data_IF_365383107802
#
_entry.id   IF_365383107802
#
_cell.length_a   1.000
_cell.length_b   1.000
_cell.length_c   1.000
_cell.angle_alpha   90.00
_cell.angle_beta   90.00
_cell.angle_gamma   90.00
#
_symmetry.space_group_name_H-M   'P 1'
#
loop_
_entity.id
_entity.type
_entity.pdbx_description
1 polymer ?
#
# COMPACT_ATOMS: atom_id res chain seq x y z
N UNK A 1 18.71 -9.21 31.00
CA UNK A 1 18.49 -10.15 29.55
C UNK A 1 18.23 -8.66 28.91
N UNK A 2 18.35 -9.10 27.73
CA UNK A 2 17.97 -7.73 26.85
C UNK A 2 17.07 -9.04 25.96
N UNK A 3 15.46 -8.64 25.50
CA UNK A 3 14.50 -9.09 24.91
C UNK A 3 15.02 -9.36 22.90
N UNK A 4 15.82 -8.23 22.86
CA UNK A 4 16.16 -8.61 21.25
C UNK A 4 17.46 -9.11 21.40
N UNK A 5 17.91 -9.75 22.58
CA UNK A 5 19.17 -10.80 22.33
C UNK A 5 18.39 -12.49 22.13
N UNK A 6 17.30 -12.22 22.61
CA UNK A 6 16.18 -13.66 22.66
C UNK A 6 16.19 -14.26 20.77
N UNK A 7 16.33 -12.91 20.06
CA UNK A 7 16.22 -13.52 18.61
C UNK A 7 16.90 -14.43 17.71
N UNK A 8 18.19 -14.21 18.44
CA UNK A 8 19.15 -15.54 17.85
C UNK A 8 18.80 -16.82 18.14
N UNK A 9 18.75 -17.50 17.19
CA UNK A 9 18.24 -18.93 16.97
C UNK A 9 17.38 -19.51 17.45
N UNK A 10 16.64 -18.09 17.53
CA UNK A 10 14.91 -18.40 17.13
C UNK A 10 14.40 -18.72 16.04
N UNK A 11 12.88 -19.36 16.04
CA UNK A 11 12.36 -19.82 14.63
C UNK A 11 12.26 -18.17 13.77
N UNK A 12 12.04 -17.11 14.66
CA UNK A 12 11.28 -16.05 14.08
C UNK A 12 12.75 -14.74 13.12
N UNK A 13 14.14 -15.43 13.70
CA UNK A 13 15.26 -15.26 13.19
C UNK A 13 15.62 -15.89 11.82
N UNK A 14 14.89 -16.76 11.09
CA UNK A 14 14.93 -17.55 9.95
C UNK A 14 14.02 -16.98 9.02
N UNK A 15 13.12 -16.04 9.26
CA UNK A 15 12.19 -15.11 8.92
C UNK A 15 12.00 -13.85 8.48
N UNK A 16 13.16 -13.22 9.47
CA UNK A 16 13.78 -11.91 9.45
C UNK A 16 14.51 -11.38 8.11
N UNK A 17 13.86 -10.83 7.15
CA UNK A 17 14.65 -10.49 5.96
C UNK A 17 15.91 -10.03 5.94
N UNK A 18 16.77 -10.74 4.78
CA UNK A 18 18.06 -10.02 5.01
C UNK A 18 18.29 -8.23 4.52
N UNK A 19 18.92 -7.68 5.31
CA UNK A 19 18.88 -6.24 5.14
C UNK A 19 17.97 -5.62 6.09
N UNK A 20 17.80 -6.71 6.92
CA UNK A 20 17.17 -5.66 8.40
C UNK A 20 17.95 -5.53 9.12
N UNK A 21 18.29 -4.36 10.20
CA UNK A 21 19.03 -4.60 11.05
C UNK A 21 17.89 -4.45 12.34
N UNK A 22 18.06 -5.22 13.41
CA UNK A 22 17.10 -4.86 14.14
C UNK A 22 17.29 -3.41 14.94
N UNK A 23 18.46 -3.20 15.43
CA UNK A 23 18.31 -2.19 16.06
C UNK A 23 18.28 -0.83 15.61
N UNK A 24 18.68 -0.81 14.50
CA UNK A 24 17.83 0.65 13.79
C UNK A 24 16.34 0.68 13.98
N UNK A 25 16.10 -0.49 13.34
CA UNK A 25 14.27 -0.60 13.56
C UNK A 25 13.89 -0.68 15.15
N UNK A 26 14.49 -0.99 16.08
CA UNK A 26 14.29 -0.39 17.86
C UNK A 26 14.78 1.02 17.78
N UNK A 27 15.13 1.24 17.07
CA UNK A 27 15.59 2.98 16.78
C UNK A 27 14.47 4.13 16.34
N UNK A 28 14.11 3.15 15.45
CA UNK A 28 12.85 4.04 14.32
C UNK A 28 11.75 3.71 15.08
N UNK A 29 11.37 2.88 16.13
CA UNK A 29 10.11 3.11 16.99
C UNK A 29 10.01 2.98 18.20
N UNK A 30 11.35 3.43 18.71
CA UNK A 30 11.45 4.26 19.86
C UNK A 30 11.23 5.31 20.25
N UNK A 31 11.02 6.13 18.64
CA UNK A 31 11.05 7.56 18.80
C UNK A 31 9.74 8.08 19.79
N UNK A 32 9.73 9.62 20.13
CA UNK A 32 8.50 10.22 20.90
C UNK A 32 7.22 10.13 20.11
N UNK A 33 6.25 9.76 20.64
CA UNK A 33 5.22 10.11 19.66
C UNK A 33 5.06 11.31 18.90
N UNK A 34 5.12 12.29 20.00
CA UNK A 34 5.24 13.58 19.40
C UNK A 34 5.89 14.46 17.97
N UNK A 35 6.83 13.42 17.85
CA UNK A 35 7.88 13.55 17.00
C UNK A 35 7.56 13.04 15.77
N UNK A 36 5.99 12.09 15.14
CA UNK A 36 5.70 11.53 14.50
C UNK A 36 5.73 12.43 12.84
N UNK A 37 5.25 13.59 13.20
CA UNK A 37 4.80 14.15 11.76
C UNK A 37 6.76 15.32 11.87
N UNK A 38 7.79 15.44 12.41
CA UNK A 38 8.99 16.15 11.96
C UNK A 38 9.02 15.35 11.40
N UNK A 39 9.28 16.63 10.19
CA UNK A 39 10.06 16.33 8.91
C UNK A 39 11.73 15.56 8.78
N UNK A 40 12.22 14.45 8.41
CA UNK A 40 13.77 13.90 8.10
C UNK A 40 14.03 14.68 6.56
N UNK A 41 15.13 14.87 6.79
CA UNK A 41 16.00 15.09 5.43
C UNK A 41 16.04 14.43 4.52
N UNK A 42 15.52 12.95 4.21
CA UNK A 42 15.07 12.04 2.92
C UNK A 42 13.87 12.22 2.83
N UNK A 43 12.91 12.87 3.41
CA UNK A 43 11.27 13.56 3.11
C UNK A 43 11.15 14.49 1.83
N UNK A 44 10.45 13.98 0.54
CA UNK A 44 10.41 15.06 -0.20
C UNK A 44 9.73 16.44 0.34
N UNK A 45 10.10 17.30 -0.34
CA UNK A 45 9.22 19.01 0.42
C UNK A 45 8.18 18.47 0.59
N UNK A 46 7.47 18.53 -0.42
CA UNK A 46 5.62 18.04 -0.51
C UNK A 46 5.15 16.74 0.29
N UNK A 47 6.31 16.31 0.82
CA UNK A 47 5.52 15.00 1.54
C UNK A 47 4.89 15.30 2.74
N UNK A 48 3.54 15.03 3.25
CA UNK A 48 2.94 15.35 4.63
C UNK A 48 2.47 14.24 4.88
N UNK A 49 2.74 13.82 6.35
CA UNK A 49 2.16 13.02 7.24
C UNK A 49 0.93 13.29 8.20
N UNK A 50 -0.38 12.65 7.62
CA UNK A 50 -1.67 13.67 8.36
C UNK A 50 -2.15 12.60 9.17
N UNK A 51 -2.34 12.79 10.43
CA UNK A 51 -3.18 11.94 11.67
C UNK A 51 -4.63 11.92 11.64
N UNK A 52 -5.11 11.17 12.40
CA UNK A 52 -6.58 10.96 12.06
C UNK A 52 -7.22 10.38 13.35
N UNK A 53 -7.55 10.68 14.43
CA UNK A 53 -8.40 10.25 15.50
C UNK A 53 -9.13 9.58 15.37
N UNK A 54 -9.73 9.31 14.52
CA UNK A 54 -10.90 7.69 14.21
C UNK A 54 -10.85 7.16 12.94
N UNK A 55 -11.45 6.00 12.69
CA UNK A 55 -11.15 5.40 11.18
C UNK A 55 -12.44 6.19 10.12
N UNK A 56 -13.44 6.78 10.68
CA UNK A 56 -14.23 7.82 9.74
C UNK A 56 -13.45 8.95 9.38
N UNK A 57 -12.98 9.57 10.06
CA UNK A 57 -12.07 10.80 9.70
C UNK A 57 -10.85 10.14 8.56
N UNK A 58 -10.13 9.20 8.73
CA UNK A 58 -9.06 8.50 8.45
C UNK A 58 -9.90 8.50 6.51
N UNK A 59 -10.86 7.86 6.62
CA UNK A 59 -11.69 7.16 5.36
C UNK A 59 -12.18 8.41 4.45
N UNK A 60 -12.59 9.47 5.58
CA UNK A 60 -13.17 11.21 4.72
C UNK A 60 -11.74 11.37 4.06
N UNK A 61 -10.68 11.82 4.46
CA UNK A 61 -9.92 12.65 4.65
C UNK A 61 -8.90 11.94 3.15
N UNK A 62 -9.15 10.46 3.31
CA UNK A 62 -7.86 9.82 2.34
C UNK A 62 -8.72 9.81 0.90
N UNK A 63 -10.09 9.31 1.04
CA UNK A 63 -10.97 9.33 0.44
C UNK A 63 -11.43 10.39 -0.77
N UNK A 64 -11.55 12.29 0.45
CA UNK A 64 -11.43 13.27 -0.29
C UNK A 64 -10.70 13.51 -1.29
N UNK A 65 -9.08 13.31 -0.50
CA UNK A 65 -7.51 13.47 -1.58
C UNK A 65 -7.93 12.28 -2.73
N UNK A 66 -8.16 11.24 -2.66
CA UNK A 66 -8.56 10.64 -3.88
C UNK A 66 -9.47 11.01 -4.87
N UNK A 67 -10.38 11.43 -4.49
CA UNK A 67 -12.02 12.23 -5.61
C UNK A 67 -10.89 13.62 -5.60
N UNK A 68 -10.28 14.16 -5.01
CA UNK A 68 -9.63 15.54 -5.08
C UNK A 68 -8.78 14.99 -6.28
N UNK A 69 -7.79 14.42 -6.83
CA UNK A 69 -7.08 14.18 -7.67
C UNK A 69 -7.52 13.77 -8.72
N UNK A 70 -8.82 12.74 -8.68
CA UNK A 70 -9.41 12.68 -10.10
C UNK A 70 -9.93 13.99 -10.27
N UNK A 71 -10.61 15.04 -9.85
CA UNK A 71 -11.59 15.97 -9.95
C UNK A 71 -10.23 17.10 -10.73
N UNK A 72 -9.44 17.32 -10.04
CA UNK A 72 -8.56 18.56 -10.39
C UNK A 72 -7.93 18.13 -12.24
N UNK A 73 -7.36 16.50 -12.14
CA UNK A 73 -6.84 16.11 -13.80
C UNK A 73 -7.74 16.24 -14.67
N UNK A 74 -9.23 16.27 -14.07
CA UNK A 74 -10.25 16.22 -14.94
C UNK A 74 -10.57 17.56 -15.16
N UNK A 75 -10.72 18.52 -14.53
CA UNK A 75 -9.99 20.05 -14.83
C UNK A 75 -9.31 20.09 -15.50
N UNK A 76 -7.78 20.22 -15.83
CA UNK A 76 -6.80 20.35 -16.31
C UNK A 76 -6.47 19.15 -17.92
N UNK A 77 -8.07 18.63 -17.80
CA UNK A 77 -8.08 17.99 -19.28
C UNK A 77 -6.88 16.73 -19.46
N UNK A 78 -6.54 16.45 -18.16
CA UNK A 78 -5.46 15.03 -18.33
C UNK A 78 -6.23 14.39 -18.15
N UNK A 79 -5.57 13.03 -18.81
CA UNK A 79 -5.14 11.40 -18.13
C UNK A 79 -4.98 11.31 -16.93
N UNK A 80 -5.49 10.55 -16.02
CA UNK A 80 -5.53 10.07 -14.75
C UNK A 80 -4.90 8.64 -14.81
N UNK A 81 -3.32 7.89 -14.27
CA UNK A 81 -3.11 6.70 -14.09
C UNK A 81 -3.18 6.49 -12.24
N UNK A 82 -4.17 5.89 -12.09
CA UNK A 82 -4.42 5.48 -10.54
C UNK A 82 -4.28 3.84 -10.43
N UNK A 83 -2.91 3.67 -9.34
CA UNK A 83 -2.52 2.62 -8.83
C UNK A 83 -3.77 2.65 -7.32
N UNK A 84 -4.32 1.14 -7.31
CA UNK A 84 -5.44 1.22 -6.29
C UNK A 84 -5.54 0.19 -5.89
N UNK A 85 -4.89 -0.38 -4.25
CA UNK A 85 -5.05 -1.33 -3.35
C UNK A 85 -6.38 -1.99 -3.28
N UNK A 86 -5.74 -2.73 -2.73
CA UNK A 86 -7.41 -3.59 -1.86
C UNK A 86 -6.58 -3.33 -0.65
N UNK A 87 -7.32 -2.10 0.24
CA UNK A 87 -6.91 -2.06 1.83
C UNK A 87 -6.03 -0.55 2.07
N UNK A 88 -6.09 0.08 2.55
CA UNK A 88 -7.34 0.47 3.67
C UNK A 88 -8.92 0.38 2.27
N UNK A 89 -9.62 -0.18 2.81
CA UNK A 89 -10.95 0.19 2.36
C UNK A 89 -11.84 1.13 2.47
N UNK A 90 -12.12 1.71 3.82
CA UNK A 90 -12.64 2.69 4.21
C UNK A 90 -12.75 3.81 3.56
N UNK A 91 -11.71 4.39 2.68
CA UNK A 91 -11.60 5.21 2.04
C UNK A 91 -12.48 5.26 0.31
N UNK A 92 -12.69 4.08 -0.24
CA UNK A 92 -13.47 4.42 -1.30
C UNK A 92 -14.96 4.25 -0.95
N UNK A 93 -16.05 4.49 0.26
CA UNK A 93 -16.95 4.89 0.10
C UNK A 93 -16.70 6.56 0.55
N UNK A 94 -15.84 7.16 0.60
CA UNK A 94 -15.74 8.46 0.85
C UNK A 94 -14.92 8.90 -0.56
N UNK A 95 -14.52 8.82 -1.21
CA UNK A 95 -14.26 9.18 -2.73
C UNK A 95 -15.57 8.73 -3.74
N UNK A 96 -16.32 7.90 -3.47
CA UNK A 96 -17.61 7.44 -4.27
C UNK A 96 -18.41 8.41 -4.00
N UNK A 97 -18.51 8.74 -2.46
CA UNK A 97 -19.83 10.06 -2.24
C UNK A 97 -18.95 11.45 -2.52
N UNK A 98 -17.66 11.72 -2.71
CA UNK A 98 -17.21 13.13 -3.03
C UNK A 98 -17.61 13.23 -4.83
N UNK A 99 -16.95 11.88 -5.44
CA UNK A 99 -16.93 12.28 -6.99
C UNK A 99 -18.84 12.37 -7.24
N UNK A 100 -19.90 11.62 -6.32
CA UNK A 100 -21.48 11.68 -6.78
C UNK A 100 -22.11 13.17 -6.35
N UNK A 101 -21.49 13.77 -5.17
CA UNK A 101 -22.03 15.12 -4.86
C UNK A 101 -21.50 16.15 -5.50
N UNK A 102 -19.97 16.36 -6.22
CA UNK A 102 -19.71 16.95 -7.23
C UNK A 102 -19.86 16.76 -9.06
N UNK A 103 -20.37 15.91 -8.98
CA UNK A 103 -20.90 14.86 -10.18
C UNK A 103 -19.55 15.17 -11.03
N UNK A 104 -18.64 14.75 -10.61
CA UNK A 104 -17.81 14.17 -11.51
C UNK A 104 -17.33 12.76 -11.73
N UNK A 105 -17.47 12.52 -13.09
CA UNK A 105 -16.84 11.31 -13.77
C UNK A 105 -15.34 10.97 -14.21
N UNK A 106 -15.38 9.49 -13.99
CA UNK A 106 -13.96 9.08 -13.90
C UNK A 106 -13.24 8.55 -15.66
N UNK A 107 -14.20 8.77 -16.52
CA UNK A 107 -13.88 9.01 -18.08
C UNK A 107 -12.34 9.01 -18.51
N UNK A 108 -12.11 10.35 -17.74
CA UNK A 108 -10.49 10.24 -18.10
C UNK A 108 -9.33 8.94 -16.86
N UNK A 109 -9.71 8.13 -15.83
CA UNK A 109 -9.29 7.26 -15.24
C UNK A 109 -9.06 6.09 -16.21
N UNK A 110 -7.18 5.70 -15.82
CA UNK A 110 -7.27 4.32 -15.89
C UNK A 110 -6.91 3.87 -15.05
N UNK A 111 -7.74 2.79 -14.43
CA UNK A 111 -7.36 2.21 -13.24
C UNK A 111 -6.19 1.03 -12.88
N UNK A 112 -5.56 1.39 -12.04
CA UNK A 112 -4.48 -0.61 -12.44
C UNK A 112 -4.67 -1.04 -10.99
N UNK A 113 -5.14 -2.62 -10.43
CA UNK A 113 -5.07 -2.56 -9.45
C UNK A 113 -3.76 -3.32 -9.28
N UNK A 114 -3.30 -3.29 -7.65
CA UNK A 114 -1.89 -2.99 -7.53
C UNK A 114 -1.66 -4.62 -7.53
N UNK A 115 -2.49 -5.62 -6.70
CA UNK A 115 -2.00 -6.86 -6.86
C UNK A 115 -3.25 -7.59 -6.66
N UNK A 116 -3.32 -8.76 -6.81
CA UNK A 116 -4.74 -10.13 -6.71
C UNK A 116 -3.43 -11.07 -6.02
N UNK A 117 -4.87 -12.10 -5.08
CA UNK A 117 -4.20 -13.65 -4.43
C UNK A 117 -4.11 -14.03 -6.20
N UNK A 118 -2.77 -15.31 -5.85
CA UNK A 118 -2.70 -16.53 -7.00
C UNK A 118 -2.10 -17.26 -6.33
N UNK A 119 -1.79 -18.54 -7.32
CA UNK A 119 -0.89 -19.30 -6.85
C UNK A 119 0.53 -19.32 -6.97
N UNK A 120 1.27 -20.50 -7.04
CA UNK A 120 2.66 -19.85 -7.39
C UNK A 120 2.99 -19.32 -8.71
N UNK A 121 2.13 -20.21 -10.01
CA UNK A 121 2.20 -19.91 -11.55
C UNK A 121 1.24 -18.63 -12.10
N UNK A 122 0.84 -17.86 -10.35
CA UNK A 122 0.22 -16.49 -10.91
C UNK A 122 -1.14 -16.91 -11.49
N UNK A 123 -1.85 -18.30 -11.35
CA UNK A 123 -3.38 -18.12 -11.57
C UNK A 123 -4.42 -17.66 -10.53
N UNK A 124 -4.90 -16.38 -10.83
CA UNK A 124 -5.65 -15.80 -9.96
C UNK A 124 -7.02 -16.26 -9.75
N UNK A 125 -7.54 -16.15 -8.16
CA UNK A 125 -9.25 -16.22 -8.06
C UNK A 125 -10.02 -15.70 -9.37
N UNK A 126 -11.49 -16.24 -9.69
CA UNK A 126 -12.21 -15.90 -10.40
C UNK A 126 -12.94 -14.22 -9.99
N UNK A 127 -12.83 -13.75 -11.17
CA UNK A 127 -13.81 -12.50 -10.79
C UNK A 127 -14.78 -11.74 -10.02
N UNK A 128 -15.48 -13.11 -10.07
CA UNK A 128 -16.42 -13.04 -8.51
C UNK A 128 -16.33 -13.52 -7.65
N UNK A 129 -15.03 -14.30 -7.26
CA UNK A 129 -14.91 -14.72 -6.55
C UNK A 129 -14.89 -13.77 -4.92
N UNK A 130 -15.81 -13.63 -3.65
CA UNK A 130 -15.64 -12.64 -2.84
C UNK A 130 -14.73 -12.58 -1.98
N UNK A 131 -13.38 -13.25 -2.28
CA UNK A 131 -12.30 -13.37 -1.58
C UNK A 131 -11.30 -12.31 -2.65
N UNK A 132 -11.82 -12.11 -4.02
CA UNK A 132 -10.86 -11.48 -5.27
C UNK A 132 -10.93 -9.85 -5.17
N UNK A 133 -9.33 -9.26 -5.34
CA UNK A 133 -9.51 -8.15 -5.22
C UNK A 133 -10.23 -7.51 -6.62
N UNK A 134 -10.20 -7.92 -7.76
CA UNK A 134 -10.93 -7.90 -8.66
C UNK A 134 -12.53 -7.31 -7.93
N UNK A 135 -12.84 -8.35 -7.40
CA UNK A 135 -14.29 -8.27 -6.89
C UNK A 135 -14.36 -7.32 -5.70
N UNK A 136 -13.66 -7.08 -4.81
CA UNK A 136 -13.25 -5.93 -3.98
C UNK A 136 -13.27 -4.70 -4.41
N UNK A 137 -12.72 -4.67 -5.64
CA UNK A 137 -12.61 -3.04 -6.46
C UNK A 137 -13.65 -3.01 -6.77
N UNK A 138 -14.51 -3.94 -7.19
CA UNK A 138 -15.93 -3.62 -7.88
C UNK A 138 -16.54 -3.11 -7.45
N UNK A 139 -16.78 -3.95 -6.02
CA UNK A 139 -18.10 -3.75 -4.92
C UNK A 139 -17.54 -2.15 -4.64
N UNK A 140 -16.43 -2.01 -4.02
CA UNK A 140 -16.61 -0.89 -2.96
C UNK A 140 -16.02 0.52 -3.90
N UNK A 141 -15.55 0.57 -5.35
CA UNK A 141 -15.39 1.90 -6.38
C UNK A 141 -16.16 1.62 -7.31
N UNK A 142 -15.93 0.94 -8.42
CA UNK A 142 -16.42 0.61 -9.69
C UNK A 142 -17.95 0.77 -9.31
N UNK A 143 -18.41 -0.42 -9.13
CA UNK A 143 -20.04 -0.46 -8.95
C UNK A 143 -20.38 1.15 -8.51
N UNK A 144 -20.05 1.23 -7.48
CA UNK A 144 -20.72 2.22 -6.63
C UNK A 144 -21.04 3.41 -7.01
N UNK A 145 -20.03 3.98 -8.44
CA UNK A 145 -20.24 5.04 -9.11
C UNK A 145 -21.52 5.41 -10.27
N UNK A 146 -21.87 4.12 -10.67
CA UNK A 146 -22.57 3.54 -11.54
C UNK A 146 -22.13 4.78 -12.86
N UNK A 147 -23.08 5.34 -13.48
CA UNK A 147 -22.63 6.34 -14.55
C UNK A 147 -21.49 7.04 -14.73
N UNK A 148 -20.71 7.48 -12.84
CA UNK A 148 -19.56 8.25 -13.06
C UNK A 148 -17.96 7.94 -13.16
N UNK A 149 -18.15 6.11 -13.37
CA UNK A 149 -17.52 5.17 -13.10
C UNK A 149 -16.36 5.06 -13.99
N UNK A 150 -15.33 4.57 -13.89
CA UNK A 150 -14.13 4.22 -14.63
C UNK A 150 -14.68 3.20 -15.90
N UNK A 151 -14.16 3.71 -17.04
CA UNK A 151 -14.62 2.74 -18.29
C UNK A 151 -14.30 1.23 -18.05
N UNK A 152 -14.87 0.42 -18.74
CA UNK A 152 -14.26 -1.14 -18.16
C UNK A 152 -12.94 -1.36 -18.63
N UNK A 153 -12.98 -0.86 -20.20
CA UNK A 153 -11.82 -1.18 -20.87
C UNK A 153 -10.83 -0.29 -20.04
N UNK A 154 -10.37 0.93 -19.71
CA UNK A 154 -9.63 1.37 -18.54
C UNK A 154 -9.14 0.59 -17.11
N UNK A 155 -9.85 -0.01 -16.75
CA UNK A 155 -9.93 -1.20 -15.46
C UNK A 155 -8.87 -2.21 -15.79
N UNK A 156 -7.68 -2.14 -15.09
CA UNK A 156 -6.54 -2.99 -14.72
C UNK A 156 -6.58 -3.76 -13.79
N UNK A 157 -6.88 -5.38 -13.87
CA UNK A 157 -6.53 -6.02 -12.62
C UNK A 157 -5.10 -6.94 -13.12
N UNK A 158 -4.58 -7.17 -11.90
CA UNK A 158 -3.23 -8.22 -11.53
C UNK A 158 -3.61 -9.47 -12.01
N UNK A 159 -4.12 -10.01 -13.20
CA UNK A 159 -3.99 -11.06 -13.88
C UNK A 159 -2.31 -11.44 -14.03
N UNK A 160 -2.34 -12.54 -14.57
CA UNK A 160 -1.53 -12.92 -14.65
C UNK A 160 -1.10 -13.01 -16.23
N UNK A 161 -2.06 -12.56 -17.15
CA UNK A 161 -1.88 -12.13 -18.56
C UNK A 161 -1.87 -10.59 -18.70
N UNK A 162 -2.68 -9.90 -18.10
CA UNK A 162 -2.71 -8.47 -17.56
C UNK A 162 -1.48 -7.95 -17.11
N UNK A 163 -0.72 -8.10 -15.65
CA UNK A 163 -0.07 -7.45 -15.47
C UNK A 163 1.08 -7.37 -16.23
N UNK A 164 1.75 -8.27 -16.41
CA UNK A 164 2.95 -7.47 -17.15
C UNK A 164 3.05 -6.69 -18.20
N UNK A 165 1.35 -6.71 -18.80
CA UNK A 165 1.47 -4.89 -19.63
C UNK A 165 1.25 -3.98 -19.27
N UNK A 166 1.46 -3.80 -17.66
CA UNK A 166 1.08 -2.51 -16.80
C UNK A 166 1.62 -1.76 -17.35
N UNK A 167 3.08 -1.58 -17.10
CA UNK A 167 4.32 -0.84 -17.56
C UNK A 167 4.31 -0.09 -19.06
N UNK A 168 3.93 -1.06 -20.07
CA UNK A 168 3.80 -0.51 -21.21
C UNK A 168 2.43 0.34 -21.36
N UNK A 169 1.55 0.15 -20.96
CA UNK A 169 0.23 0.77 -20.64
C UNK A 169 0.37 2.26 -20.41
N UNK A 170 0.79 2.28 -18.95
CA UNK A 170 1.52 3.36 -18.29
C UNK A 170 2.19 4.69 -18.72
N UNK A 171 3.35 3.88 -19.42
CA UNK A 171 3.97 4.53 -20.32
C UNK A 171 3.78 5.32 -21.57
N UNK A 172 3.01 4.59 -21.78
CA UNK A 172 2.07 5.04 -23.25
C UNK A 172 1.21 6.00 -22.50
N UNK A 173 0.37 6.02 -21.56
CA UNK A 173 -0.47 7.26 -21.12
C UNK A 173 0.46 8.68 -20.42
N UNK A 174 1.92 7.97 -20.19
CA UNK A 174 2.33 9.40 -19.37
C UNK A 174 2.95 9.89 -20.64
N UNK A 175 3.23 9.27 -21.67
CA UNK A 175 3.98 9.65 -23.26
C UNK A 175 2.68 10.92 -24.02
N UNK A 176 1.64 10.95 -23.30
CA UNK A 176 0.17 11.65 -23.87
C UNK A 176 -0.08 12.51 -22.43
N UNK A 177 0.89 12.77 -21.30
CA UNK A 177 0.73 13.39 -20.47
C UNK A 177 0.26 13.19 -19.13
N UNK A 178 -0.19 12.09 -18.86
CA UNK A 178 -1.44 11.38 -18.16
C UNK A 178 -0.38 11.83 -16.50
N UNK A 179 -0.99 12.17 -15.79
CA UNK A 179 -0.48 11.98 -14.34
C UNK A 179 -0.71 10.78 -13.45
N UNK A 180 0.55 10.20 -12.95
CA UNK A 180 0.28 8.82 -12.43
C UNK A 180 0.07 9.37 -10.92
N UNK A 181 -0.86 8.57 -10.17
CA UNK A 181 -1.02 8.89 -8.83
C UNK A 181 -1.26 7.41 -7.89
N UNK A 182 -0.38 7.27 -6.77
CA UNK A 182 -0.21 5.66 -6.30
C UNK A 182 -1.35 6.22 -5.14
N UNK A 183 -1.98 5.68 -4.98
CA UNK A 183 -2.80 4.93 -3.44
C UNK A 183 -2.65 3.63 -2.77
N UNK A 184 -2.44 3.63 -1.42
CA UNK A 184 -1.47 2.77 -1.10
C UNK A 184 -1.55 2.65 0.46
N UNK A 185 -1.58 1.32 1.23
CA UNK A 185 -1.64 0.95 2.28
C UNK A 185 0.12 0.19 2.61
N UNK A 186 0.29 0.43 3.89
CA UNK A 186 1.60 -0.32 4.49
C UNK A 186 1.32 -1.45 5.14
N UNK A 187 2.10 -2.27 4.54
CA UNK A 187 1.98 -3.58 4.92
C UNK A 187 2.95 -4.05 6.40
N UNK A 188 2.58 -4.75 7.02
CA UNK A 188 3.18 -4.85 8.53
C UNK A 188 4.56 -5.50 8.48
N UNK A 189 4.96 -6.01 6.82
CA UNK A 189 6.73 -6.46 6.39
C UNK A 189 7.23 -5.02 5.87
N UNK A 190 6.54 -3.80 5.95
CA UNK A 190 7.02 -2.49 5.18
C UNK A 190 6.85 -2.90 3.86
N UNK A 191 5.82 -3.97 3.38
CA UNK A 191 5.62 -3.72 1.48
C UNK A 191 4.56 -3.19 1.17
N UNK A 192 4.71 -2.47 -0.13
CA UNK A 192 3.64 -1.92 -1.21
C UNK A 192 3.18 -2.80 -1.92
N UNK A 193 1.67 -2.87 -1.95
CA UNK A 193 1.55 -3.64 -2.97
C UNK A 193 1.28 -5.15 -1.60
N UNK A 194 1.93 -6.08 -2.49
CA UNK A 194 2.54 -7.59 -2.63
C UNK A 194 4.26 -7.45 -2.36
N UNK A 195 4.86 -6.30 -2.99
CA UNK A 195 6.43 -6.64 -3.15
C UNK A 195 7.44 -6.82 -1.67
N UNK A 196 7.57 -7.70 -1.25
CA UNK A 196 7.78 -8.51 -0.17
C UNK A 196 9.50 -8.60 0.18
N UNK A 197 9.81 -7.92 1.15
CA UNK A 197 11.00 -7.48 2.12
C UNK A 197 11.96 -8.62 1.18
N UNK A 198 11.92 -9.33 1.30
CA UNK A 198 12.89 -10.95 0.86
C UNK A 198 13.35 -11.15 -0.38
N UNK A 199 12.50 -9.78 -1.48
CA UNK A 199 12.91 -10.11 -3.04
C UNK A 199 14.26 -9.35 -3.15
N UNK A 200 14.37 -8.27 -1.69
CA UNK A 200 15.37 -7.01 -2.33
C UNK A 200 17.19 -7.77 -2.18
N UNK A 201 16.72 -9.48 -1.64
CA UNK A 201 18.55 -10.13 -1.71
C UNK A 201 18.67 -10.82 -3.23
N UNK A 202 17.49 -10.44 -4.07
CA UNK A 202 17.15 -11.13 -5.33
C UNK A 202 18.19 -10.13 -6.12
N UNK A 203 18.42 -8.95 -5.77
CA UNK A 203 19.10 -8.11 -6.42
C UNK A 203 20.39 -7.58 -5.79
N UNK A 204 21.61 -6.86 -6.52
CA UNK A 204 22.94 -6.29 -6.28
C UNK A 204 22.57 -5.36 -6.03
N UNK A 205 21.84 -4.07 -6.82
CA UNK A 205 21.73 -2.61 -6.30
C UNK A 205 20.87 -2.68 -6.07
N UNK A 206 20.30 -1.36 -5.68
CA UNK A 206 18.81 -0.38 -5.81
C UNK A 206 18.30 -0.29 -6.60
N UNK A 207 19.49 0.33 -7.78
CA UNK A 207 19.05 0.46 -9.09
C UNK A 207 18.07 -0.54 -10.22
N UNK A 208 18.83 -2.21 -9.96
CA UNK A 208 18.30 -2.95 -10.41
C UNK A 208 16.80 -3.30 -9.54
N UNK A 209 16.69 -2.96 -8.47
CA UNK A 209 15.14 -3.28 -7.38
C UNK A 209 14.10 -2.44 -7.76
N UNK A 210 14.96 -1.43 -7.99
CA UNK A 210 13.96 -0.19 -8.71
C UNK A 210 13.41 -0.96 -10.23
N UNK A 211 14.30 -0.95 -10.80
CA UNK A 211 13.73 -1.73 -12.58
C UNK A 211 13.03 -2.65 -12.61
N UNK A 212 12.11 -3.29 -11.40
CA UNK A 212 11.40 -3.91 -11.02
C UNK A 212 9.90 -3.72 -11.73
N UNK A 213 9.22 -3.99 -12.72
CA UNK A 213 7.82 -3.52 -12.78
C UNK A 213 6.85 -4.46 -12.66
N UNK A 214 6.97 -5.55 -12.13
CA UNK A 214 5.96 -6.64 -11.89
C UNK A 214 6.79 -7.90 -11.05
N UNK A 215 5.79 -8.67 -10.10
CA UNK A 215 6.22 -10.18 -10.35
C UNK A 215 4.46 -11.20 -10.31
N UNK A 216 4.83 -12.20 -10.70
CA UNK A 216 3.48 -12.84 -10.84
C UNK A 216 4.18 -14.32 -9.97
N UNK A 217 3.19 -14.74 -8.91
CA UNK A 217 3.09 -15.40 -8.37
C UNK A 217 4.02 -15.11 -7.33
N UNK A 218 4.00 -14.17 -6.70
CA UNK A 218 4.83 -13.71 -5.45
C UNK A 218 4.78 -14.22 -4.20
N UNK A 219 5.54 -15.16 -3.79
CA UNK A 219 5.82 -15.75 -2.43
C UNK A 219 5.79 -14.56 -1.25
N UNK A 220 4.79 -14.61 -0.58
CA UNK A 220 3.84 -14.03 0.36
C UNK A 220 5.34 -14.32 1.80
N UNK A 221 5.26 -13.61 2.44
CA UNK A 221 5.97 -13.53 3.87
C UNK A 221 5.07 -13.96 4.87
N UNK A 222 5.78 -15.04 6.12
CA UNK A 222 4.35 -16.02 7.00
C UNK A 222 4.21 -14.03 7.49
N UNK A 223 4.57 -13.10 7.84
CA UNK A 223 4.06 -12.08 8.99
C UNK A 223 3.02 -11.53 8.14
N UNK A 224 3.21 -11.74 6.75
CA UNK A 224 1.98 -10.63 5.37
C UNK A 224 0.89 -11.90 5.74
N UNK A 225 1.04 -13.17 5.99
CA UNK A 225 -0.06 -14.10 5.72
C UNK A 225 -0.60 -13.70 6.92
N UNK A 226 0.09 -13.64 8.03
CA UNK A 226 -1.06 -13.43 9.51
C UNK A 226 -1.12 -11.98 9.05
N UNK A 227 -0.81 -11.50 9.51
CA UNK A 227 -1.61 -9.71 8.59
C UNK A 227 -2.69 -9.93 8.20
N UNK A 228 -2.82 -10.56 7.21
CA UNK A 228 -4.20 -10.98 6.13
C UNK A 228 -4.64 -11.93 7.17
N UNK A 229 -4.45 -12.57 7.69
CA UNK A 229 -5.72 -13.72 8.50
C UNK A 229 -6.69 -13.02 9.79
N UNK A 230 -5.53 -11.87 10.48
CA UNK A 230 -6.13 -10.93 11.00
C UNK A 230 -6.99 -9.72 10.41
N UNK A 231 -6.86 -9.13 9.68
CA UNK A 231 -7.40 -8.03 8.95
C UNK A 231 -8.70 -8.36 7.89
N UNK A 232 -8.99 -9.41 7.38
CA UNK A 232 -9.40 -10.03 6.21
C UNK A 232 -10.26 -11.33 6.39
N UNK A 233 -9.41 -12.36 7.20
CA UNK A 233 -10.10 -13.87 7.21
C UNK A 233 -10.66 -14.23 8.51
N UNK A 234 -10.86 -13.66 9.70
CA UNK A 234 -10.58 -13.64 10.80
C UNK A 234 -10.39 -14.40 11.74
N UNK A 235 -8.76 -14.45 11.84
CA UNK A 235 -7.50 -15.09 11.99
C UNK A 235 -7.45 -16.77 11.49
N UNK A 236 -8.42 -16.86 10.50
CA UNK A 236 -8.33 -18.17 9.63
C UNK A 236 -6.88 -18.08 9.04
N UNK A 237 -5.95 -18.75 8.99
CA UNK A 237 -4.55 -18.27 8.10
C UNK A 237 -4.43 -19.23 6.95
N UNK A 238 -5.01 -20.33 7.55
CA UNK A 238 -5.36 -21.43 6.20
C UNK A 238 -5.89 -21.48 4.75
N UNK A 239 -6.91 -20.16 5.10
CA UNK A 239 -7.58 -20.08 4.29
C UNK A 239 -6.71 -18.76 3.13
N UNK A 240 -5.68 -18.15 3.76
CA UNK A 240 -5.09 -17.16 3.07
C UNK A 240 -4.31 -17.45 1.88
N UNK A 241 -4.76 -17.38 0.53
CA UNK A 241 -3.74 -17.42 -0.29
C UNK A 241 -1.96 -17.04 0.26
N UNK A 242 -0.79 -18.18 -0.32
CA UNK A 242 0.69 -17.89 0.57
C UNK A 242 1.06 -16.87 -1.59
N UNK A 243 0.43 -17.09 -2.22
CA UNK A 243 1.45 -16.29 -3.38
C UNK A 243 0.04 -15.10 -3.89
N UNK A 244 0.57 -14.19 -4.37
CA UNK A 244 0.25 -13.45 -5.17
C UNK A 244 0.94 -12.59 -6.75
N UNK A 245 -0.08 -12.21 -7.51
CA UNK A 245 0.51 -11.52 -8.39
C UNK A 245 0.70 -9.81 -8.06
N UNK A 246 1.68 -9.07 -8.45
CA UNK A 246 1.78 -8.05 -7.29
C UNK A 246 2.93 -6.55 -8.72
N UNK A 247 2.80 -5.45 -8.60
CA UNK A 247 3.34 -4.65 -9.52
C UNK A 247 4.66 -4.39 -8.81
N UNK A 248 5.72 -4.21 -8.87
CA UNK A 248 7.12 -3.95 -8.38
C UNK A 248 7.26 -2.41 -8.05
N UNK A 249 8.88 -2.01 -7.79
CA UNK A 249 9.08 -0.53 -7.48
C UNK A 249 8.68 0.33 -8.83
N UNK A 250 9.41 -0.11 -9.80
CA UNK A 250 9.47 0.82 -10.75
C UNK A 250 7.47 1.59 -11.29
N UNK A 251 6.69 0.28 -11.00
CA UNK A 251 5.52 1.24 -11.00
C UNK A 251 5.00 1.84 -10.40
N UNK A 252 5.53 0.99 -8.94
CA UNK A 252 5.22 2.38 -7.41
C UNK A 252 5.93 4.02 -7.43
N UNK A 253 7.19 3.68 -7.55
CA UNK A 253 7.65 4.99 -7.65
C UNK A 253 8.26 5.94 -8.83
N UNK A 254 7.71 5.38 -9.72
CA UNK A 254 7.35 6.26 -10.99
C UNK A 254 5.98 7.05 -10.77
N UNK A 255 5.55 7.32 -9.75
CA UNK A 255 3.91 8.08 -9.29
C UNK A 255 4.35 9.34 -9.22
N UNK A 256 3.95 10.16 -9.30
CA UNK A 256 4.14 12.10 -9.50
C UNK A 256 3.20 12.56 -8.28
N UNK A 257 2.40 11.53 -7.60
CA UNK A 257 1.69 11.57 -6.31
C UNK A 257 1.47 10.28 -5.24
N UNK A 258 1.48 10.65 -4.37
CA UNK A 258 1.56 9.67 -3.26
C UNK A 258 0.52 9.57 -2.17
N UNK A 259 -0.98 8.55 -2.47
CA UNK A 259 -1.94 9.09 -0.93
C UNK A 259 -1.98 7.62 -0.63
N UNK A 260 -1.07 7.39 0.88
CA UNK A 260 -1.23 6.70 1.66
C UNK A 260 -1.83 6.30 2.86
N UNK A 261 -2.40 5.20 3.24
CA UNK A 261 -3.10 4.97 4.05
C UNK A 261 -2.32 4.34 5.64
N UNK A 262 -2.73 4.30 6.80
CA UNK A 262 -2.13 3.24 7.48
C UNK A 262 -3.17 3.29 8.86
N UNK A 263 -4.09 2.61 8.63
CA UNK A 263 -5.38 2.41 9.50
C UNK A 263 -5.38 1.08 10.59
N UNK A 264 -4.15 0.38 10.48
CA UNK A 264 -4.32 -1.08 11.03
C UNK A 264 -4.60 -1.20 13.33
N UNK A 265 -5.31 -0.72 13.26
CA UNK A 265 -5.55 -1.10 14.40
C UNK A 265 -6.94 -2.10 14.65
N UNK A 266 -7.29 -2.31 15.49
CA UNK A 266 -8.14 -3.54 15.88
C UNK A 266 -9.07 -3.00 16.98
N UNK A 267 -9.01 -2.17 17.28
CA UNK A 267 -9.87 -1.70 19.10
C UNK A 267 -9.23 -1.64 19.83
N UNK A 268 -9.58 -1.46 21.19
CA UNK A 268 -8.85 -1.37 22.33
C UNK A 268 -7.42 -1.28 22.70
N UNK A 269 -6.45 -0.34 22.09
CA UNK A 269 -5.70 -0.04 21.95
C UNK A 269 -4.65 -1.16 21.26
N UNK A 270 -5.41 -2.15 20.86
CA UNK A 270 -4.49 -3.30 19.53
C UNK A 270 -3.69 -2.61 18.28
N UNK A 271 -2.83 -2.91 18.13
CA UNK A 271 -2.55 -2.49 16.73
C UNK A 271 -1.52 -3.11 15.62
N UNK A 272 -1.61 -3.59 14.71
CA UNK A 272 0.14 -4.51 14.14
C UNK A 272 0.35 -3.74 12.99
N UNK A 273 0.10 -2.05 12.89
CA UNK A 273 1.08 -1.96 11.85
C UNK A 273 2.14 -0.91 12.64
N UNK A 274 2.26 -0.08 13.60
CA UNK A 274 2.83 1.07 14.40
C UNK A 274 4.52 0.37 14.24
N UNK A 275 5.16 -0.70 13.94
CA UNK A 275 6.47 -0.49 13.73
C UNK A 275 6.74 -0.80 12.54
N UNK A 276 5.50 -1.04 11.21
CA UNK A 276 5.81 -0.67 9.82
C UNK A 276 5.90 0.95 9.32
N UNK A 277 4.80 1.78 10.28
CA UNK A 277 4.72 2.61 9.94
C UNK A 277 5.94 3.57 10.68
N UNK A 278 6.42 3.64 11.74
CA UNK A 278 7.79 4.18 12.20
C UNK A 278 8.45 3.80 11.11
N UNK A 279 9.22 2.66 10.50
CA UNK A 279 9.91 1.93 9.47
C UNK A 279 10.08 2.85 8.25
N UNK A 280 8.73 2.95 8.01
CA UNK A 280 8.46 4.18 7.19
C UNK A 280 8.77 5.27 7.13
N UNK A 281 8.54 6.37 8.09
CA UNK A 281 9.11 7.25 8.40
C UNK A 281 10.10 7.96 8.77
N UNK A 282 10.85 7.03 9.46
CA UNK A 282 12.45 7.09 10.01
C UNK A 282 13.63 6.51 9.81
N UNK A 283 13.16 5.39 8.94
CA UNK A 283 14.17 4.82 8.47
C UNK A 283 15.43 4.79 7.15
N UNK A 284 14.39 5.58 6.51
CA UNK A 284 15.70 6.26 5.33
C UNK A 284 15.42 5.05 4.11
N UNK A 285 15.44 5.50 2.90
CA UNK A 285 15.52 4.60 1.53
C UNK A 285 15.81 3.43 1.93
N UNK A 286 15.81 2.30 1.77
CA UNK A 286 16.03 0.84 1.91
C UNK A 286 15.35 -0.69 1.19
N UNK A 287 16.07 -1.25 0.30
CA UNK A 287 15.53 -1.91 -0.64
C UNK A 287 14.69 -3.08 0.20
N UNK A 288 15.38 -3.13 1.32
CA UNK A 288 14.75 -4.64 1.62
C UNK A 288 13.27 -3.82 2.84
N UNK A 289 12.73 -2.63 2.61
CA UNK A 289 11.85 -1.76 3.68
C UNK A 289 11.54 -1.03 2.32
N UNK A 290 10.20 -1.37 1.18
CA UNK A 290 10.16 -1.19 0.57
C UNK A 290 9.21 0.36 0.51
N UNK A 291 8.56 0.60 2.09
CA UNK A 291 7.61 1.36 2.02
C UNK A 291 8.54 2.89 2.63
N UNK A 292 9.73 2.63 3.10
CA UNK A 292 10.87 3.60 3.26
C UNK A 292 11.16 4.36 2.42
N UNK A 293 10.89 4.04 1.07
CA UNK A 293 10.64 4.78 -0.19
C UNK A 293 9.79 6.46 -0.60
N UNK A 294 8.50 5.64 0.08
CA UNK A 294 7.68 6.26 0.50
C UNK A 294 7.48 7.93 0.49
N UNK A 295 8.17 8.60 2.02
CA UNK A 295 8.05 9.76 1.52
C UNK A 295 9.22 10.58 0.95
N UNK A 296 9.75 9.59 0.01
CA UNK A 296 10.90 10.56 -1.10
C UNK A 296 10.06 10.88 -2.15
N UNK A 297 8.25 10.55 -2.33
CA UNK A 297 7.34 11.16 -3.15
C UNK A 297 6.61 11.97 -2.79
N UNK A 298 6.28 12.91 -3.60
CA UNK A 298 5.07 14.20 -2.85
C UNK A 298 4.16 13.53 -2.27
N UNK A 299 3.36 13.75 -1.53
CA UNK A 299 1.90 13.25 -1.49
C UNK A 299 1.63 13.26 -0.21
N UNK A 300 0.48 12.54 0.44
CA UNK A 300 0.05 12.48 1.95
C UNK A 300 -0.21 10.81 2.50
N UNK A 301 0.54 10.97 3.87
CA UNK A 301 0.01 9.72 4.62
C UNK A 301 -0.71 9.86 5.67
N UNK A 302 -1.88 9.51 5.64
CA UNK A 302 -3.00 9.31 6.24
C UNK A 302 -2.89 8.04 7.38
N UNK A 303 -2.70 8.67 8.50
CA UNK A 303 -2.22 7.54 9.52
C UNK A 303 -3.59 7.75 11.05
N UNK A 304 -3.79 6.60 11.30
CA UNK A 304 -4.65 6.44 13.07
C UNK A 304 -3.12 6.85 14.01
N UNK A 305 -3.37 7.87 14.65
CA UNK A 305 -2.79 8.59 16.16
C UNK A 305 -2.14 7.29 16.54
N UNK A 306 -3.04 6.54 16.92
CA UNK A 306 -2.59 4.95 18.03
C UNK A 306 -1.72 4.36 17.43
N UNK A 307 -0.83 4.52 16.62
CA UNK A 307 0.02 3.77 15.24
C UNK A 307 1.02 4.53 15.22
N UNK A 308 1.32 6.40 16.43
CA UNK A 308 2.18 6.95 16.44
C UNK A 308 2.90 5.75 17.64
N UNK A 309 2.35 5.47 18.86
CA UNK A 309 2.71 4.82 20.32
C UNK A 309 1.96 5.36 20.89
N UNK A 310 2.54 5.25 22.39
CA UNK A 310 4.10 4.23 22.54
C UNK A 310 3.89 2.80 22.09
N UNK A 311 5.25 2.54 21.26
CA UNK A 311 4.96 1.35 20.90
C UNK A 311 6.18 0.40 22.42
N UNK A 312 5.35 0.00 23.33
CA UNK A 312 6.02 -0.16 24.57
C UNK A 312 5.36 -1.63 24.96
N UNK A 313 6.12 -2.41 25.38
CA UNK A 313 5.09 -3.77 26.09
C UNK A 313 3.74 -3.33 27.41
N UNK A 314 2.95 -3.77 26.63
CA UNK A 314 1.76 -3.72 27.61
C UNK A 314 0.98 -4.97 27.67
N UNK A 315 0.68 -5.06 29.31
CA UNK A 315 -0.49 -6.64 29.21
C UNK A 315 -1.43 -6.31 29.30
N UNK A 316 -2.39 -6.73 28.19
CA UNK A 316 -3.81 -6.45 28.19
C UNK A 316 -4.78 -6.88 29.43
#
# INVERSE_FOLDING_TARGET
MNMVDTFKGSYFSEIVPEGWDIKKIQECVSNDPSTVCDRQDFWNKDFTPVMCTNLEEFGAYMGHEIAMQIKLTKEEGRKLIMILPVGPMGMYKWAVYFLKQWNVDCKHVYGFNMDEWSDAEGNTLPASDPAAFQNAMTEAFYGPLGELTVPEDQRNFATKENLPTYMSKIEALKAEGAKQVLVYGIGRMCHIAFWEPHFAAEFDTVEEWMDQSHRIGARLHPLTIEQNAITSFRSSWPLIPCFANTIGPKVIFNSDYAIGGADGIVGRGMQWQGMSFWMTLRHGPHKAITSSFIPTLPGKLFFMDELAGPLVPDTN
#
